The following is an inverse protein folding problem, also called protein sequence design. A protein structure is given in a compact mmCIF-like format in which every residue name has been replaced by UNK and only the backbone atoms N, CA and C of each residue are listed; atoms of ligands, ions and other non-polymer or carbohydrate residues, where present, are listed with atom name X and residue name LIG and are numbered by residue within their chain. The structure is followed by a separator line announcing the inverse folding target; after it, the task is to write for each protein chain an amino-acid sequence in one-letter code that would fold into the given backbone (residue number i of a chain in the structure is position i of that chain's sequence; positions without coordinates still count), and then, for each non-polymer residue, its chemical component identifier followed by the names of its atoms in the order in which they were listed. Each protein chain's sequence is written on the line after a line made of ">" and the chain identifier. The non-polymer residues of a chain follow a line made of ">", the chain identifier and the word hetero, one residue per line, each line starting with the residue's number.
data_IF_751073830558
#
_entry.id   IF_751073830558
#
_cell.length_a   1.000
_cell.length_b   1.000
_cell.length_c   1.000
_cell.angle_alpha   90.00
_cell.angle_beta   90.00
_cell.angle_gamma   90.00
#
_symmetry.space_group_name_H-M   'P 1'
#
loop_
_entity.id
_entity.type
_entity.pdbx_description
1 polymer ?
#
# COMPACT_ATOMS: atom_id res chain seq x y z
N UNK A 1 -17.15 1.25 -17.00
CA UNK A 1 -18.27 1.78 -16.99
C UNK A 1 -19.13 2.15 -17.44
N UNK A 2 -19.54 2.30 -19.20
CA UNK A 2 -20.22 2.33 -19.87
C UNK A 2 -20.74 1.13 -20.31
N UNK A 3 -19.57 -0.31 -19.78
CA UNK A 3 -20.18 -1.26 -20.20
C UNK A 3 -21.24 -2.15 -18.87
N UNK A 4 -21.31 -1.54 -17.57
CA UNK A 4 -21.40 -2.42 -16.64
C UNK A 4 -20.44 -2.86 -15.84
N UNK A 5 -19.27 -3.14 -16.03
CA UNK A 5 -18.40 -3.52 -15.05
C UNK A 5 -17.52 -2.80 -14.20
N UNK A 6 -17.94 -3.53 -13.21
CA UNK A 6 -16.57 -3.15 -11.86
C UNK A 6 -15.25 -2.84 -12.32
N UNK A 7 -14.85 -1.90 -11.46
CA UNK A 7 -13.36 -1.03 -11.94
C UNK A 7 -12.69 -1.17 -10.81
N UNK A 8 -11.56 -1.63 -10.50
CA UNK A 8 -10.66 -1.69 -9.43
C UNK A 8 -9.05 -0.73 -10.43
N UNK A 9 -8.35 0.30 -9.09
CA UNK A 9 -7.37 0.37 -9.60
C UNK A 9 -6.47 0.09 -8.64
N UNK A 10 -5.00 -0.33 -8.78
CA UNK A 10 -3.73 0.03 -7.70
C UNK A 10 -3.20 1.18 -8.12
N UNK A 11 -2.66 2.18 -6.75
CA UNK A 11 -2.08 3.14 -7.29
C UNK A 11 -1.29 3.19 -5.89
N UNK A 12 0.19 4.05 -6.19
CA UNK A 12 0.66 4.86 -4.92
C UNK A 12 0.22 6.33 -4.52
N UNK A 13 -1.15 6.70 -4.93
CA UNK A 13 -1.45 8.12 -4.63
C UNK A 13 -0.74 8.82 -5.22
N UNK A 14 1.16 8.42 -5.90
CA UNK A 14 1.79 9.71 -6.19
C UNK A 14 1.57 10.18 -7.94
N UNK A 15 0.49 10.91 -8.05
CA UNK A 15 -0.22 11.54 -9.18
C UNK A 15 -0.31 12.78 -9.31
N UNK A 16 -0.93 13.40 -10.49
CA UNK A 16 -1.22 15.21 -10.52
C UNK A 16 -3.06 15.00 -9.95
N UNK A 17 -3.19 16.27 -9.06
CA UNK A 17 -4.77 16.86 -9.09
C UNK A 17 -5.23 16.24 -10.31
N UNK A 18 -4.76 16.70 -11.29
CA UNK A 18 -5.83 16.08 -12.39
C UNK A 18 -5.72 14.84 -13.29
N UNK A 19 -5.10 13.96 -12.75
CA UNK A 19 -4.93 12.89 -13.00
C UNK A 19 -5.85 12.27 -11.81
N UNK A 20 -5.68 12.56 -10.44
CA UNK A 20 -6.33 11.81 -9.61
C UNK A 20 -8.38 12.27 -10.00
N UNK A 21 -8.45 13.71 -10.59
CA UNK A 21 -9.79 13.76 -10.16
C UNK A 21 -10.39 13.35 -12.07
N UNK A 22 -9.75 12.99 -13.02
CA UNK A 22 -9.77 12.56 -13.79
C UNK A 22 -10.03 10.92 -13.90
N UNK A 23 -9.49 10.21 -12.63
CA UNK A 23 -9.60 8.74 -13.22
C UNK A 23 -10.13 8.30 -11.78
N UNK A 24 -10.06 8.79 -10.65
CA UNK A 24 -10.63 8.29 -9.14
C UNK A 24 -12.63 8.31 -9.44
N UNK A 25 -13.09 9.37 -9.79
CA UNK A 25 -14.50 9.29 -9.76
C UNK A 25 -15.16 7.91 -10.89
N UNK A 26 -14.34 7.40 -11.62
CA UNK A 26 -14.97 6.34 -12.66
C UNK A 26 -14.13 4.75 -12.18
N UNK A 27 -14.03 4.65 -10.81
CA UNK A 27 -13.56 3.39 -10.32
C UNK A 27 -14.06 3.04 -8.92
N UNK A 28 -14.64 1.54 -8.67
CA UNK A 28 -15.30 1.07 -7.68
C UNK A 28 -14.31 1.14 -6.50
N UNK A 29 -13.33 0.70 -7.00
CA UNK A 29 -12.28 0.25 -5.54
C UNK A 29 -11.03 0.88 -5.97
N UNK A 30 -10.36 1.83 -5.11
CA UNK A 30 -9.09 2.26 -5.33
C UNK A 30 -8.01 1.31 -3.92
N UNK A 31 -7.41 0.53 -4.65
CA UNK A 31 -6.28 -0.52 -3.93
C UNK A 31 -4.81 0.46 -3.90
N UNK A 32 -4.68 1.32 -2.84
CA UNK A 32 -3.76 2.36 -2.50
C UNK A 32 -3.04 2.02 -1.67
N UNK A 33 -1.40 1.86 -2.13
CA UNK A 33 0.05 1.14 -1.73
C UNK A 33 0.00 2.25 -0.59
N UNK A 34 0.47 1.56 0.82
CA UNK A 34 1.23 2.62 1.86
C UNK A 34 2.36 1.80 2.14
N UNK A 35 3.64 2.06 1.67
CA UNK A 35 4.87 1.53 1.64
C UNK A 35 5.76 1.96 3.61
N UNK A 36 5.06 3.11 3.68
CA UNK A 36 5.75 3.79 4.96
C UNK A 36 5.05 4.96 5.30
N UNK A 37 4.65 4.98 6.66
CA UNK A 37 4.35 6.51 6.76
C UNK A 37 5.25 7.18 7.18
N UNK A 38 6.65 6.56 7.53
CA UNK A 38 7.83 7.87 7.81
C UNK A 38 8.20 8.06 6.67
N UNK A 39 8.68 9.61 6.12
CA UNK A 39 8.92 10.09 5.05
C UNK A 39 10.44 9.87 4.56
N UNK A 40 10.89 9.83 5.60
CA UNK A 40 12.59 9.40 4.85
C UNK A 40 13.15 7.87 5.01
N UNK A 41 12.04 6.75 5.32
CA UNK A 41 12.29 5.66 5.28
C UNK A 41 11.56 5.38 3.62
N UNK A 42 10.20 6.33 3.44
CA UNK A 42 9.99 5.91 1.92
C UNK A 42 10.56 6.69 0.88
N UNK A 43 11.22 7.43 1.48
CA UNK A 43 12.53 7.93 -0.17
C UNK A 43 13.41 7.45 -0.10
N UNK A 44 13.96 6.81 1.10
CA UNK A 44 15.31 5.52 1.08
C UNK A 44 14.61 4.84 0.00
N UNK A 45 13.68 4.27 0.26
CA UNK A 45 13.14 2.93 -0.51
C UNK A 45 12.52 2.68 -2.06
N UNK A 46 12.14 4.26 -2.02
CA UNK A 46 11.32 4.70 -3.06
C UNK A 46 11.61 5.89 -4.29
N UNK A 47 12.73 6.58 -3.90
CA UNK A 47 13.48 7.49 -4.35
C UNK A 47 12.34 9.07 -4.19
N UNK A 48 11.46 8.89 -3.16
CA UNK A 48 10.26 10.16 -2.95
C UNK A 48 9.93 9.99 -1.89
N UNK A 49 9.95 11.21 -0.93
CA UNK A 49 8.76 11.27 0.07
C UNK A 49 7.49 10.81 -0.12
N UNK A 50 6.81 10.61 0.81
CA UNK A 50 5.25 10.38 0.85
C UNK A 50 4.34 11.63 0.98
N UNK A 51 4.75 12.81 1.28
CA UNK A 51 4.07 13.78 1.41
C UNK A 51 3.14 13.79 0.47
N UNK A 52 3.16 14.40 -0.56
CA UNK A 52 2.60 13.98 -1.61
C UNK A 52 1.66 12.99 -1.86
N UNK A 53 2.17 11.74 -1.68
CA UNK A 53 0.92 10.87 -1.29
C UNK A 53 0.04 10.74 -0.31
N UNK A 54 0.52 11.27 0.85
CA UNK A 54 -0.27 11.59 1.55
C UNK A 54 -1.47 13.06 2.13
N UNK A 55 -0.89 13.35 0.89
CA UNK A 55 -2.23 14.92 0.42
C UNK A 55 -3.18 14.17 -0.64
N UNK A 56 -2.42 13.54 -1.13
CA UNK A 56 -3.27 12.80 -2.31
C UNK A 56 -4.26 11.81 -2.11
N UNK A 57 -3.57 10.85 -1.04
CA UNK A 57 -4.83 9.90 -0.16
C UNK A 57 -6.00 10.63 0.47
N UNK A 58 -5.98 12.59 1.16
CA UNK A 58 -7.01 12.63 1.87
C UNK A 58 -7.83 13.20 0.48
N UNK A 59 -7.35 13.31 -0.87
CA UNK A 59 -8.26 13.64 -1.60
C UNK A 59 -9.18 12.28 -1.95
N UNK A 60 -8.46 11.88 -2.42
CA UNK A 60 -8.82 10.27 -3.11
C UNK A 60 -9.86 9.71 -2.41
N UNK A 61 -10.20 9.42 -1.03
CA UNK A 61 -10.74 9.40 0.02
C UNK A 61 -12.10 10.00 0.07
N UNK A 62 -12.37 11.38 -0.45
CA UNK A 62 -13.40 12.04 -0.51
C UNK A 62 -14.07 12.19 -2.08
N UNK A 63 -13.45 11.54 -2.70
CA UNK A 63 -14.21 11.44 -4.13
C UNK A 63 -14.14 9.78 -4.72
N UNK A 64 -13.47 9.09 -3.97
CA UNK A 64 -13.61 7.60 -4.27
C UNK A 64 -14.81 6.31 -3.42
N UNK A 65 -15.16 6.08 -4.36
CA UNK A 65 -16.08 4.91 -3.86
C UNK A 65 -16.03 4.55 -2.68
N UNK A 66 -14.64 3.67 -2.93
CA UNK A 66 -13.97 2.83 -1.65
C UNK A 66 -12.62 2.86 -1.73
N UNK A 67 -12.07 2.88 -0.68
CA UNK A 67 -10.48 2.85 -0.72
C UNK A 67 -10.49 1.29 0.32
N UNK A 68 -8.80 0.78 -0.13
CA UNK A 68 -8.62 -0.56 0.60
C UNK A 68 -7.25 0.18 0.81
N UNK A 69 -6.29 0.38 1.98
CA UNK A 69 -4.79 0.52 2.42
C UNK A 69 -4.48 -0.84 2.32
N UNK A 70 -3.49 -1.04 1.17
CA UNK A 70 -2.50 -1.83 0.88
C UNK A 70 -1.26 -1.60 1.27
N UNK A 71 -1.00 -2.23 2.14
CA UNK A 71 0.89 -2.44 2.58
C UNK A 71 1.85 -3.80 2.01
N UNK A 72 2.92 -3.82 1.51
CA UNK A 72 3.23 -4.03 1.34
C UNK A 72 4.83 -4.37 2.45
N UNK A 73 4.45 -5.34 2.66
CA UNK A 73 5.00 -5.78 3.63
C UNK A 73 6.32 -6.54 4.13
N UNK A 74 7.76 -5.88 4.12
CA UNK A 74 8.93 -5.88 3.20
C UNK A 74 9.66 -6.14 4.78
N UNK A 75 10.76 -7.06 5.01
CA UNK A 75 11.55 -6.95 6.12
C UNK A 75 12.62 -6.28 5.88
N UNK A 76 12.79 -5.81 7.28
CA UNK A 76 14.38 -4.61 7.48
C UNK A 76 13.25 -3.08 6.90
N UNK A 77 12.62 -2.84 6.20
CA UNK A 77 12.11 -1.96 6.02
C UNK A 77 10.79 -1.20 6.86
N UNK A 78 9.74 -2.38 6.72
CA UNK A 78 8.45 -1.69 7.20
C UNK A 78 7.55 -3.26 8.18
N UNK A 79 8.38 -3.72 8.39
CA UNK A 79 7.58 -5.32 8.90
C UNK A 79 7.72 -5.16 9.92
N UNK A 80 7.25 -3.96 11.49
CA UNK A 80 7.40 -4.18 12.73
C UNK A 80 6.19 -3.27 12.79
N UNK A 81 5.57 -4.10 14.30
CA UNK A 81 4.66 -3.44 14.74
C UNK A 81 4.24 -1.95 15.25
N UNK A 82 5.36 -1.03 15.19
CA UNK A 82 5.21 0.48 15.77
C UNK A 82 4.82 0.91 14.21
N UNK A 83 5.39 0.59 12.89
CA UNK A 83 4.51 1.28 11.83
C UNK A 83 3.25 0.54 11.56
N UNK A 84 2.77 -0.27 12.01
CA UNK A 84 1.44 -0.85 11.43
C UNK A 84 0.14 -0.11 12.50
N UNK A 85 1.29 0.48 14.02
CA UNK A 85 0.20 1.44 14.71
C UNK A 85 0.13 2.44 14.01
N UNK A 86 1.66 3.16 13.18
CA UNK A 86 1.00 4.26 12.48
C UNK A 86 0.64 3.86 11.25
N UNK A 87 0.20 2.81 10.41
CA UNK A 87 -0.53 2.35 9.59
C UNK A 87 -1.82 2.42 9.88
N UNK A 88 -2.11 2.21 10.59
CA UNK A 88 -3.86 2.01 11.28
C UNK A 88 -4.29 3.20 11.88
N UNK A 89 -3.35 4.04 12.22
CA UNK A 89 -3.48 5.52 12.53
C UNK A 89 -3.90 6.48 11.15
N UNK A 90 -3.39 6.45 10.59
CA UNK A 90 -3.36 6.59 9.11
C UNK A 90 -4.41 6.54 8.43
N UNK A 91 -4.55 5.61 8.10
CA UNK A 91 -6.13 4.76 7.49
C UNK A 91 -7.26 5.30 7.98
N UNK A 92 -7.14 5.42 9.85
CA UNK A 92 -8.53 5.95 10.30
C UNK A 92 -8.81 7.67 10.29
N UNK A 93 -7.22 8.42 10.08
CA UNK A 93 -7.52 9.85 10.18
C UNK A 93 -8.14 10.09 8.53
N UNK A 94 -7.98 8.92 7.77
CA UNK A 94 -8.24 9.07 6.32
C UNK A 94 -9.87 8.76 6.37
N UNK A 95 -10.16 7.66 7.28
CA UNK A 95 -11.48 7.49 7.22
C UNK A 95 -11.91 5.82 6.09
N UNK A 96 -10.61 5.32 5.79
CA UNK A 96 -10.55 3.96 5.69
C UNK A 96 -10.54 2.71 6.82
N UNK A 97 -11.15 1.93 6.34
CA UNK A 97 -11.60 1.01 6.88
C UNK A 97 -11.03 -0.44 7.37
N UNK A 98 -10.63 -0.62 5.96
CA UNK A 98 -9.85 -1.49 5.08
C UNK A 98 -8.37 -1.87 5.43
N UNK A 99 -7.78 -2.47 5.61
CA UNK A 99 -6.39 -2.41 5.52
C UNK A 99 -5.49 -4.05 4.72
N UNK A 100 -5.15 -4.55 4.03
CA UNK A 100 -4.44 -5.35 3.47
C UNK A 100 -2.80 -5.37 3.57
N UNK A 101 -2.61 -6.72 4.58
CA UNK A 101 -1.04 -6.90 4.63
C UNK A 101 -0.57 -7.74 3.57
N UNK A 102 0.14 -7.42 2.64
CA UNK A 102 1.11 -7.67 1.22
C UNK A 102 2.68 -8.49 1.70
N UNK A 103 2.11 -9.85 2.55
CA UNK A 103 3.73 -10.16 2.63
C UNK A 103 4.53 -10.23 1.63
N UNK A 104 6.19 -9.38 2.11
CA UNK A 104 7.06 -9.81 0.78
C UNK A 104 7.13 -11.12 0.13
N UNK A 105 7.39 -11.22 -1.21
CA UNK A 105 7.98 -12.67 -1.84
C UNK A 105 8.72 -12.53 -2.45
N UNK A 106 9.71 -13.32 -2.64
CA UNK A 106 10.75 -13.17 -3.98
C UNK A 106 10.39 -13.51 -5.32
N UNK A 107 9.27 -13.59 -5.97
CA UNK A 107 8.79 -13.96 -7.24
C UNK A 107 9.05 -13.12 -7.89
N UNK A 108 9.22 -11.77 -7.68
CA UNK A 108 9.10 -10.85 -8.31
C UNK A 108 10.44 -11.16 -9.41
N UNK A 109 11.81 -11.20 -8.45
CA UNK A 109 12.75 -11.49 -9.17
C UNK A 109 13.54 -11.88 -10.95
N UNK A 110 12.44 -13.25 -10.69
CA UNK A 110 12.58 -13.54 -12.07
C UNK A 110 12.19 -12.83 -13.44
N UNK A 111 11.79 -11.19 -13.02
CA UNK A 111 11.02 -10.76 -13.56
C UNK A 111 12.45 -9.43 -13.91
N UNK A 112 13.21 -9.11 -13.04
CA UNK A 112 14.17 -8.11 -12.87
C UNK A 112 15.26 -9.02 -13.97
N UNK A 113 15.33 -10.36 -14.10
CA UNK A 113 16.66 -11.43 -15.02
C UNK A 113 15.82 -11.23 -16.05
N UNK A 114 14.90 -11.69 -16.43
CA UNK A 114 14.11 -11.63 -17.69
C UNK A 114 14.17 -9.94 -18.65
N UNK A 115 14.02 -8.95 -17.98
CA UNK A 115 14.29 -7.82 -18.28
C UNK A 115 15.93 -7.44 -18.14
N UNK A 116 16.73 -7.96 -18.11
CA UNK A 116 18.72 -7.83 -17.94
C UNK A 116 18.53 -6.34 -17.34
N UNK A 117 17.75 -6.19 -16.01
CA UNK A 117 17.76 -5.45 -14.78
C UNK A 117 18.63 -6.18 -13.62
N UNK A 118 19.49 -5.57 -12.71
CA UNK A 118 19.44 -5.91 -11.71
C UNK A 118 18.43 -5.57 -10.58
N UNK A 119 18.53 -6.59 -9.80
CA UNK A 119 17.27 -6.52 -8.40
C UNK A 119 17.88 -5.99 -7.55
N UNK A 120 16.90 -4.95 -7.38
CA UNK A 120 17.49 -3.09 -6.33
C UNK A 120 17.07 -3.90 -4.88
N UNK A 121 16.40 -4.51 -4.35
CA UNK A 121 15.93 -4.60 -3.27
C UNK A 121 17.37 -5.41 -2.39
N UNK A 122 18.13 -5.82 -3.14
CA UNK A 122 19.06 -7.07 -2.54
C UNK A 122 18.50 -8.43 -2.42
N UNK A 123 19.41 -9.63 -3.06
CA UNK A 123 18.84 -10.61 -2.55
C UNK A 123 18.76 -11.51 -1.04
N UNK A 124 19.38 -10.31 -0.06
CA UNK A 124 19.59 -11.01 1.42
C UNK A 124 17.89 -10.65 1.65
N UNK A 125 16.90 -9.82 1.58
CA UNK A 125 15.85 -9.96 2.13
C UNK A 125 14.29 -11.62 1.13
N UNK A 126 14.67 -12.26 2.78
CA UNK A 126 13.77 -13.31 2.47
C UNK A 126 12.53 -12.73 2.41
N UNK A 127 11.91 -13.76 1.58
CA UNK A 127 10.00 -13.93 2.11
C UNK A 127 9.68 -13.48 3.13
N UNK A 128 8.54 -12.77 3.70
CA UNK A 128 7.97 -13.26 4.60
C UNK A 128 6.79 -14.01 5.01
N UNK A 129 6.81 -15.09 6.08
CA UNK A 129 5.84 -16.31 6.11
C UNK A 129 4.81 -15.49 6.40
N UNK A 130 3.38 -16.21 5.87
CA UNK A 130 2.28 -15.42 5.90
C UNK A 130 1.72 -15.82 7.65
N UNK A 131 2.40 -16.44 8.46
CA UNK A 131 1.95 -16.71 10.02
C UNK A 131 2.76 -15.52 10.51
N UNK A 132 3.70 -14.89 10.25
CA UNK A 132 4.82 -13.92 10.68
C UNK A 132 4.00 -12.76 10.47
N UNK A 133 3.69 -12.84 9.14
CA UNK A 133 2.34 -11.15 8.99
C UNK A 133 0.99 -11.30 9.47
N UNK A 134 0.68 -12.47 10.50
CA UNK A 134 -0.37 -12.59 11.33
C UNK A 134 -0.32 -11.26 12.51
N UNK A 135 0.66 -11.49 12.72
CA UNK A 135 1.17 -10.33 13.97
C UNK A 135 0.81 -9.03 13.45
N UNK A 136 0.96 -8.40 12.26
CA UNK A 136 0.42 -7.32 12.42
C UNK A 136 -0.63 -6.85 11.44
N UNK A 137 -1.27 -7.84 10.91
CA UNK A 137 -2.95 -8.15 11.45
C UNK A 137 -3.34 -7.67 12.69
N UNK A 138 -3.18 -8.50 13.47
CA UNK A 138 -3.68 -8.24 15.15
C UNK A 138 -3.31 -6.77 15.57
N UNK A 139 -2.42 -6.26 15.28
CA UNK A 139 -1.98 -4.84 15.51
C UNK A 139 -3.08 -3.69 14.83
N UNK A 140 -2.97 -4.14 13.58
CA UNK A 140 -4.17 -3.09 12.72
C UNK A 140 -5.83 -3.56 12.97
N UNK A 141 -6.38 -5.03 13.40
CA UNK A 141 -7.28 -5.15 14.12
C UNK A 141 -7.55 -4.73 15.80
N UNK A 142 -6.98 -4.57 15.95
CA UNK A 142 -6.62 -3.65 17.55
C UNK A 142 -6.87 -2.54 17.54
N UNK A 143 -7.11 -1.77 16.22
CA UNK A 143 -7.15 -0.28 16.14
C UNK A 143 -8.88 -0.20 15.63
N UNK A 144 -9.63 -1.48 15.96
CA UNK A 144 -10.84 -1.43 15.03
C UNK A 144 -11.76 -1.51 13.58
N UNK A 145 -10.03 -1.52 12.58
CA UNK A 145 -10.16 -1.66 11.35
C UNK A 145 -10.15 -3.38 11.19
N UNK A 146 -10.93 -3.30 9.68
CA UNK A 146 -10.38 -4.91 9.02
C UNK A 146 -9.33 -4.72 8.76
N UNK A 147 -8.77 -6.23 8.91
CA UNK A 147 -7.65 -6.52 8.21
C UNK A 147 -7.39 -7.88 7.00
N UNK A 148 -7.28 -8.01 5.96
CA UNK A 148 -6.73 -9.23 5.88
C UNK A 148 -5.08 -9.31 5.52
N UNK A 149 -4.77 -10.54 5.35
CA UNK A 149 -3.42 -11.30 4.68
C UNK A 149 -3.01 -11.58 3.78
N UNK A 150 -2.83 -10.83 2.73
CA UNK A 150 -3.02 -11.00 1.14
C UNK A 150 -3.99 -10.50 0.49
N UNK A 151 -4.09 -10.21 -0.50
CA UNK A 151 -5.24 -9.61 -1.85
C UNK A 151 -5.61 -10.19 -2.66
#
# INVERSE_FOLDING_TARGET
>A
KAQGWDTAIETTAYGTDEAIEAVIPYVDLVLMDCKSTDPEVHKRVTGVSNEKIRKNAAKIVKIANRVIIRVPTIPTVNAFEEEFHRIAEFAKSLGVDTVHVLPYHTLGESKYEMLGKAYTMGYEIKSLPRDEAEVFRQVVLSHGLNCVVGG
#
